data_IF_164844905678
#
_entry.id   IF_164844905678
#
_cell.length_a   1.000
_cell.length_b   1.000
_cell.length_c   1.000
_cell.angle_alpha   90.00
_cell.angle_beta   90.00
_cell.angle_gamma   90.00
#
_symmetry.space_group_name_H-M   'P 1'
#
loop_
_entity.id
_entity.type
_entity.pdbx_description
1 polymer ?
#
# COMPACT_ATOMS: atom_id res chain seq x y z
N UNK A 1 34.12 -56.87 40.44
CA UNK A 1 33.50 -57.52 39.01
C UNK A 1 32.74 -56.78 38.52
N UNK A 2 33.67 -55.69 37.70
CA UNK A 2 32.57 -54.45 36.88
C UNK A 2 32.73 -55.02 35.22
N UNK A 3 31.66 -55.14 34.97
CA UNK A 3 31.45 -55.44 33.23
C UNK A 3 31.04 -54.06 32.16
N UNK A 4 32.13 -54.06 31.50
CA UNK A 4 31.84 -53.19 30.50
C UNK A 4 30.93 -53.24 29.31
N UNK A 5 30.28 -52.51 29.20
CA UNK A 5 29.27 -52.53 27.91
C UNK A 5 29.88 -51.77 26.95
N UNK A 6 30.35 -52.77 25.44
CA UNK A 6 30.74 -52.03 24.38
C UNK A 6 29.54 -52.23 23.19
N UNK A 7 28.81 -50.73 23.55
CA UNK A 7 27.95 -50.20 22.47
C UNK A 7 28.46 -50.29 20.91
N UNK A 8 28.30 -50.92 20.29
CA UNK A 8 28.43 -51.01 18.57
C UNK A 8 27.69 -49.42 17.93
N UNK A 9 28.77 -48.67 17.53
CA UNK A 9 27.81 -47.82 16.58
C UNK A 9 27.53 -48.26 15.25
N UNK A 10 26.55 -48.66 14.91
CA UNK A 10 25.98 -48.38 12.72
C UNK A 10 26.23 -47.04 12.71
N UNK A 11 27.50 -46.99 11.56
CA UNK A 11 27.67 -45.98 10.74
C UNK A 11 26.65 -46.13 9.85
N UNK A 12 25.86 -45.28 9.40
CA UNK A 12 24.14 -45.23 8.34
C UNK A 12 25.44 -44.41 7.40
N UNK A 13 25.83 -44.95 6.58
CA UNK A 13 25.78 -44.41 4.95
C UNK A 13 24.82 -43.80 4.59
N UNK A 14 24.63 -42.59 4.45
CA UNK A 14 23.74 -41.60 3.46
C UNK A 14 24.50 -41.58 2.22
N UNK A 15 24.14 -42.26 1.09
CA UNK A 15 25.00 -42.00 -0.08
C UNK A 15 24.50 -40.26 -0.95
N UNK A 16 25.16 -39.91 -1.11
CA UNK A 16 25.26 -38.49 -1.73
C UNK A 16 24.89 -38.95 -3.39
N UNK A 17 23.50 -38.70 -3.60
CA UNK A 17 23.66 -38.40 -4.80
C UNK A 17 22.64 -37.30 -5.38
N UNK A 18 24.14 -36.89 -6.60
CA UNK A 18 23.08 -36.30 -7.86
C UNK A 18 23.12 -34.65 -7.31
N UNK A 19 24.12 -33.64 -7.96
CA UNK A 19 23.58 -32.25 -8.71
C UNK A 19 22.53 -32.41 -9.74
N UNK A 20 21.65 -31.91 -9.32
CA UNK A 20 20.80 -31.48 -10.47
C UNK A 20 20.74 -30.07 -10.11
N UNK A 21 21.03 -28.91 -11.63
CA UNK A 21 21.29 -27.61 -11.11
C UNK A 21 19.35 -27.66 -11.10
N UNK A 22 18.56 -26.80 -10.51
CA UNK A 22 17.40 -25.92 -10.82
C UNK A 22 17.18 -25.62 -12.31
N UNK A 23 15.98 -26.06 -13.21
CA UNK A 23 16.25 -25.25 -14.50
C UNK A 23 15.93 -23.67 -14.05
N UNK A 24 16.26 -22.86 -14.82
CA UNK A 24 16.40 -21.25 -15.14
C UNK A 24 14.72 -21.02 -15.64
N UNK A 25 13.84 -20.65 -14.68
CA UNK A 25 12.65 -20.56 -14.52
C UNK A 25 12.86 -18.43 -14.95
N UNK A 26 12.20 -19.17 -16.33
CA UNK A 26 12.23 -18.04 -17.50
C UNK A 26 11.09 -16.49 -16.77
N UNK A 27 11.59 -15.84 -16.62
CA UNK A 27 10.45 -14.17 -16.13
C UNK A 27 9.81 -13.96 -17.85
N UNK A 28 8.21 -14.49 -17.72
CA UNK A 28 7.38 -13.90 -19.00
C UNK A 28 7.53 -12.40 -18.44
N UNK A 29 8.17 -11.50 -17.71
CA UNK A 29 7.95 -9.93 -17.71
C UNK A 29 9.23 -9.90 -18.07
N UNK A 30 10.40 -10.28 -18.89
CA UNK A 30 11.51 -9.58 -19.33
C UNK A 30 11.01 -8.59 -20.44
N UNK A 31 10.79 -7.34 -20.37
CA UNK A 31 10.46 -6.02 -21.48
C UNK A 31 11.72 -6.49 -22.52
N UNK A 32 11.43 -6.21 -23.68
CA UNK A 32 12.98 -6.28 -24.29
C UNK A 32 13.20 -4.77 -24.09
N UNK A 33 14.89 -4.91 -23.81
CA UNK A 33 15.55 -3.36 -23.35
C UNK A 33 15.54 -3.03 -25.06
N UNK A 34 15.84 -1.53 -24.71
CA UNK A 34 15.55 -0.84 -25.98
C UNK A 34 16.86 -0.76 -26.34
N UNK A 35 17.04 -1.33 -27.43
CA UNK A 35 18.64 -1.28 -28.08
C UNK A 35 18.85 0.14 -28.78
N UNK A 36 19.64 1.01 -28.34
CA UNK A 36 20.27 2.18 -28.26
C UNK A 36 21.16 2.07 -30.05
N UNK A 37 20.36 2.62 -30.61
CA UNK A 37 21.01 2.83 -32.27
C UNK A 37 21.75 4.00 -32.21
N UNK A 38 23.10 3.10 -32.06
CA UNK A 38 24.38 4.01 -32.79
C UNK A 38 24.25 4.35 -33.86
N UNK A 39 24.76 4.98 -34.87
CA UNK A 39 23.94 5.49 -36.10
C UNK A 39 25.41 6.58 -36.30
N UNK A 40 26.78 6.27 -36.50
CA UNK A 40 28.05 7.08 -36.26
C UNK A 40 27.55 7.37 -38.37
N UNK A 41 27.47 8.77 -38.23
CA UNK A 41 28.31 9.65 -39.72
C UNK A 41 28.19 9.05 -41.48
N UNK A 42 27.69 9.75 -42.05
CA UNK A 42 28.42 10.18 -43.44
C UNK A 42 28.15 12.03 -43.77
N UNK A 43 29.46 12.37 -43.85
CA UNK A 43 29.55 13.82 -44.42
C UNK A 43 28.79 13.80 -45.97
N UNK A 44 28.32 15.03 -46.27
CA UNK A 44 29.00 15.28 -47.71
C UNK A 44 28.53 17.33 -47.90
N UNK A 45 29.36 17.76 -48.28
CA UNK A 45 28.91 19.15 -48.17
C UNK A 45 28.48 19.83 -49.33
N UNK A 46 27.52 21.08 -49.60
CA UNK A 46 27.77 21.81 -50.42
C UNK A 46 26.46 23.30 -49.70
N UNK A 47 27.97 23.92 -49.84
CA UNK A 47 27.21 25.67 -49.28
C UNK A 47 25.97 26.12 -50.23
N UNK A 48 24.98 26.54 -49.60
CA UNK A 48 23.72 27.73 -50.39
C UNK A 48 23.57 28.93 -49.27
N UNK A 49 24.10 29.79 -49.54
CA UNK A 49 23.52 31.14 -48.15
C UNK A 49 22.08 31.60 -48.16
N UNK A 50 22.58 32.27 -46.77
CA UNK A 50 21.76 33.09 -46.49
C UNK A 50 20.46 34.35 -46.67
N UNK A 51 19.54 34.33 -46.50
CA UNK A 51 19.26 35.55 -46.76
C UNK A 51 17.59 35.40 -47.08
N UNK A 52 16.23 36.15 -47.15
CA UNK A 52 15.09 36.33 -47.16
C UNK A 52 13.99 34.90 -46.93
N UNK A 53 13.66 34.41 -46.38
CA UNK A 53 11.82 34.39 -45.94
C UNK A 53 11.75 35.03 -44.69
N UNK A 54 11.58 36.01 -44.18
CA UNK A 54 10.79 36.78 -43.11
C UNK A 54 9.24 36.91 -43.79
N UNK A 55 8.67 36.88 -43.29
CA UNK A 55 7.15 37.29 -42.71
C UNK A 55 6.46 36.89 -44.05
N UNK A 56 5.68 35.42 -43.47
CA UNK A 56 4.08 35.48 -43.86
C UNK A 56 3.16 34.52 -43.12
N UNK A 57 3.64 34.20 -41.78
CA UNK A 57 2.08 33.47 -41.19
C UNK A 57 2.37 34.14 -39.71
N UNK A 58 1.07 35.33 -39.76
CA UNK A 58 0.87 36.74 -39.48
C UNK A 58 -0.89 36.07 -39.53
N UNK A 59 -1.24 35.50 -38.35
CA UNK A 59 -2.58 36.01 -37.85
C UNK A 59 -4.22 35.08 -38.51
N UNK A 60 -5.14 34.79 -38.36
CA UNK A 60 -5.54 35.37 -37.16
C UNK A 60 -6.20 34.49 -35.83
N UNK A 61 -5.66 35.08 -34.66
CA UNK A 61 -6.17 34.81 -32.85
C UNK A 61 -7.78 34.77 -33.22
N UNK A 62 -8.20 33.26 -32.94
CA UNK A 62 -9.44 33.00 -32.82
C UNK A 62 -9.66 32.84 -30.91
N UNK A 63 -9.80 34.13 -30.91
CA UNK A 63 -10.29 34.68 -28.90
C UNK A 63 -11.42 33.05 -28.73
N UNK A 64 -11.26 31.78 -28.27
CA UNK A 64 -11.75 30.75 -27.69
C UNK A 64 -11.77 31.46 -26.43
N UNK A 65 -12.70 32.16 -26.09
CA UNK A 65 -13.56 32.29 -24.46
C UNK A 65 -13.30 30.87 -24.07
N UNK A 66 -12.67 30.49 -22.70
CA UNK A 66 -12.95 28.97 -21.53
C UNK A 66 -14.57 29.59 -20.87
N UNK A 67 -15.33 28.32 -22.00
CA UNK A 67 -16.43 28.19 -21.40
C UNK A 67 -16.22 27.97 -19.77
N UNK A 68 -16.90 28.79 -19.06
CA UNK A 68 -16.54 28.25 -17.60
C UNK A 68 -17.65 27.37 -17.72
N UNK A 69 -16.81 26.01 -16.92
CA UNK A 69 -17.27 24.85 -16.57
C UNK A 69 -17.81 25.09 -15.39
N UNK A 70 -19.00 25.42 -14.80
CA UNK A 70 -19.90 25.41 -13.54
C UNK A 70 -19.69 24.41 -12.63
N UNK A 71 -18.57 24.34 -11.93
CA UNK A 71 -18.38 23.09 -11.01
C UNK A 71 -19.20 23.20 -10.69
N UNK A 72 -20.44 21.77 -10.55
CA UNK A 72 -21.71 21.53 -9.61
C UNK A 72 -21.01 20.80 -8.66
N UNK A 73 -20.61 21.73 -7.73
CA UNK A 73 -20.34 20.65 -6.02
C UNK A 73 -22.21 20.46 -5.85
N UNK A 74 -21.45 18.68 -5.81
CA UNK A 74 -22.86 18.14 -5.21
C UNK A 74 -22.97 18.55 -3.96
N UNK A 75 -23.68 19.04 -3.13
CA UNK A 75 -24.32 19.72 -1.70
C UNK A 75 -24.95 18.15 -1.02
N UNK A 76 -23.57 17.37 -0.70
CA UNK A 76 -23.80 15.94 -0.09
C UNK A 76 -24.39 17.00 1.49
N UNK A 77 -25.49 16.56 1.57
CA UNK A 77 -26.93 16.68 2.65
C UNK A 77 -26.25 15.35 3.00
N UNK A 78 -25.61 15.17 3.93
CA UNK A 78 -25.23 13.64 4.82
C UNK A 78 -26.76 13.43 5.18
N UNK A 79 -27.00 12.99 4.69
CA UNK A 79 -28.77 12.00 5.31
C UNK A 79 -27.85 11.32 6.56
N UNK A 80 -28.35 11.83 7.70
CA UNK A 80 -28.50 11.07 9.01
C UNK A 80 -29.21 10.15 8.84
N UNK A 81 -28.51 8.63 8.88
CA UNK A 81 -29.17 7.42 9.22
C UNK A 81 -29.41 7.12 10.28
N UNK A 82 -31.00 7.64 10.36
CA UNK A 82 -31.21 6.56 11.90
C UNK A 82 -31.69 5.79 12.37
N UNK A 83 -30.27 4.84 12.04
CA UNK A 83 -30.81 3.58 12.90
C UNK A 83 -30.45 3.17 14.48
N UNK A 84 -31.93 3.01 14.55
CA UNK A 84 -32.29 2.29 16.07
C UNK A 84 -30.83 1.65 16.61
N UNK A 85 -30.38 2.54 17.66
CA UNK A 85 -29.92 1.62 18.86
C UNK A 85 -28.81 1.16 18.56
N UNK A 86 -27.48 1.72 17.33
CA UNK A 86 -26.08 1.08 17.68
C UNK A 86 -25.56 2.31 17.94
N UNK A 87 -24.93 2.72 18.59
CA UNK A 87 -23.72 3.51 19.14
C UNK A 87 -23.57 4.39 17.90
N UNK A 88 -23.33 5.59 17.86
CA UNK A 88 -22.83 5.94 16.55
C UNK A 88 -21.54 6.54 16.91
N UNK A 89 -20.61 5.77 16.96
CA UNK A 89 -19.22 5.65 17.25
C UNK A 89 -18.32 7.10 16.25
N UNK A 90 -19.07 7.93 16.36
CA UNK A 90 -18.08 9.11 15.20
C UNK A 90 -16.80 9.27 16.12
N UNK A 91 -15.70 8.81 15.21
CA UNK A 91 -14.39 8.56 15.35
C UNK A 91 -13.91 10.03 15.35
N UNK A 92 -14.29 10.43 17.07
CA UNK A 92 -13.23 11.89 17.33
C UNK A 92 -11.84 11.19 17.48
N UNK A 93 -10.89 11.42 16.47
CA UNK A 93 -9.40 11.86 16.22
C UNK A 93 -8.89 12.73 17.17
N UNK A 94 -8.89 12.32 18.76
CA UNK A 94 -8.56 13.18 19.59
C UNK A 94 -7.10 13.20 19.86
N UNK A 95 -6.23 13.61 18.85
CA UNK A 95 -4.95 13.45 18.40
C UNK A 95 -4.22 15.06 17.34
N UNK A 96 -5.35 15.84 17.92
CA UNK A 96 -5.06 17.04 17.01
C UNK A 96 -4.39 18.08 17.60
N UNK A 97 -3.22 17.36 18.29
CA UNK A 97 -2.02 18.47 18.86
C UNK A 97 -0.90 18.69 18.08
N UNK A 98 -0.72 17.99 17.14
CA UNK A 98 0.87 17.40 16.63
C UNK A 98 0.50 17.97 14.81
N UNK A 99 -0.30 18.10 14.16
CA UNK A 99 -0.74 18.13 12.64
C UNK A 99 -0.50 19.28 12.15
N UNK A 100 0.46 19.92 12.74
CA UNK A 100 0.59 21.79 12.39
C UNK A 100 1.03 21.52 11.46
N UNK A 101 1.52 20.85 10.61
CA UNK A 101 2.92 21.30 9.48
C UNK A 101 2.58 20.03 8.29
N UNK A 102 2.35 19.32 8.53
CA UNK A 102 2.54 17.68 7.41
C UNK A 102 1.81 18.31 6.42
N UNK A 103 2.80 18.34 5.54
CA UNK A 103 2.17 18.51 3.71
C UNK A 103 1.16 17.11 3.40
N UNK A 104 0.34 17.37 3.25
CA UNK A 104 -0.89 16.14 2.43
C UNK A 104 -0.89 16.88 1.24
N UNK A 105 -0.43 15.83 0.58
CA UNK A 105 -0.78 15.90 -1.41
C UNK A 105 -2.58 15.63 -1.73
N UNK A 106 -3.09 16.28 -0.93
CA UNK A 106 -4.64 16.03 -1.14
C UNK A 106 -5.11 16.17 -2.57
N UNK A 107 -4.63 17.09 -3.93
CA UNK A 107 -4.63 16.68 -5.06
C UNK A 107 -4.12 15.04 -5.73
N UNK A 108 -3.12 14.44 -5.42
CA UNK A 108 -2.63 13.33 -5.43
C UNK A 108 -3.57 12.03 -4.64
N UNK A 109 -4.18 12.60 -3.53
CA UNK A 109 -5.44 11.41 -2.86
C UNK A 109 -6.56 11.22 -3.91
N UNK A 110 -6.89 12.48 -3.88
CA UNK A 110 -8.11 12.68 -5.14
C UNK A 110 -8.19 11.79 -6.35
N UNK A 111 -7.47 12.38 -6.95
CA UNK A 111 -7.15 11.15 -8.35
C UNK A 111 -6.81 9.62 -8.14
N UNK A 112 -6.54 9.35 -6.70
CA UNK A 112 -5.55 7.95 -6.64
C UNK A 112 -7.39 7.00 -5.65
N UNK A 113 -7.99 8.22 -5.67
CA UNK A 113 -9.26 7.86 -4.60
C UNK A 113 -9.04 7.18 -3.38
N UNK A 114 -7.85 7.94 -2.75
CA UNK A 114 -7.29 7.52 -1.76
C UNK A 114 -8.46 8.52 -0.57
N UNK A 115 -8.79 8.08 0.70
CA UNK A 115 -9.66 9.09 1.54
C UNK A 115 -9.21 8.92 3.06
N UNK A 116 -9.02 10.32 3.66
CA UNK A 116 -8.12 10.06 5.02
C UNK A 116 -8.67 9.70 6.16
N UNK A 117 -8.05 9.21 7.26
CA UNK A 117 -8.64 9.05 8.18
C UNK A 117 -10.38 9.28 9.10
N UNK A 118 -11.10 9.24 9.27
CA UNK A 118 -12.32 9.11 9.44
C UNK A 118 -13.28 9.62 8.15
N UNK A 119 -12.60 9.79 6.82
CA UNK A 119 -13.30 10.16 5.41
C UNK A 119 -14.49 8.91 5.04
N UNK A 120 -14.14 7.96 5.15
CA UNK A 120 -14.89 6.84 4.78
C UNK A 120 -15.59 5.68 5.92
N UNK A 121 -16.95 5.52 6.09
CA UNK A 121 -17.58 4.38 6.94
C UNK A 121 -17.08 2.80 6.56
N UNK A 122 -16.35 2.43 7.57
CA UNK A 122 -16.01 0.97 7.10
C UNK A 122 -16.98 0.11 7.69
N UNK A 123 -16.83 -0.97 6.89
CA UNK A 123 -17.84 -2.33 7.85
C UNK A 123 -17.53 -2.57 8.87
N UNK A 124 -18.72 -2.94 10.13
CA UNK A 124 -18.42 -3.12 11.53
C UNK A 124 -17.50 -4.34 11.38
N UNK A 125 -16.94 -5.28 10.76
CA UNK A 125 -15.71 -6.09 10.77
C UNK A 125 -14.49 -5.42 10.89
N UNK A 126 -14.63 -4.92 10.27
CA UNK A 126 -13.18 -3.70 9.20
C UNK A 126 -13.07 -2.77 10.61
N UNK A 127 -13.80 -2.29 10.65
CA UNK A 127 -14.17 -1.05 12.16
C UNK A 127 -13.74 -1.65 13.82
N UNK A 128 -13.74 -2.56 13.76
CA UNK A 128 -13.85 -3.79 15.09
C UNK A 128 -12.24 -3.88 15.03
N UNK A 129 -11.66 -4.68 14.05
CA UNK A 129 -9.97 -4.72 13.73
C UNK A 129 -9.44 -3.80 13.89
N UNK A 130 -9.95 -2.64 12.74
CA UNK A 130 -8.72 -1.55 12.93
C UNK A 130 -9.39 -0.56 15.03
N UNK A 131 -9.73 -1.09 15.14
CA UNK A 131 -9.97 -0.64 16.81
C UNK A 131 -8.77 -1.03 17.47
N UNK A 132 -8.71 -2.41 17.28
CA UNK A 132 -8.01 -3.58 17.96
C UNK A 132 -6.62 -2.85 17.40
N UNK A 133 -6.19 -3.18 16.43
CA UNK A 133 -4.93 -2.63 15.97
C UNK A 133 -4.46 -1.52 16.33
N UNK A 134 -5.38 -0.69 16.48
CA UNK A 134 -4.87 1.00 16.70
C UNK A 134 -4.54 0.81 18.11
N UNK A 135 -5.42 -0.04 18.99
CA UNK A 135 -5.32 0.10 21.17
C UNK A 135 -3.91 -0.82 21.05
N UNK A 136 -3.46 -2.00 20.43
CA UNK A 136 -2.07 -2.75 20.67
C UNK A 136 -1.29 -2.48 19.82
N UNK A 137 -1.41 -1.89 18.61
CA UNK A 137 -0.03 -2.09 17.55
C UNK A 137 0.16 -0.14 17.66
N UNK A 138 1.78 -0.48 17.41
CA UNK A 138 2.11 0.95 16.85
C UNK A 138 1.62 1.40 15.68
N UNK A 139 1.06 2.71 15.25
CA UNK A 139 0.72 3.04 13.82
C UNK A 139 1.58 4.18 13.65
N UNK A 140 2.82 4.61 12.71
CA UNK A 140 3.17 5.89 12.85
C UNK A 140 2.59 6.99 12.27
N UNK A 141 3.27 8.09 12.86
CA UNK A 141 2.53 9.46 12.28
C UNK A 141 2.81 9.43 10.53
N UNK A 142 3.70 9.06 10.52
CA UNK A 142 4.22 8.80 8.57
C UNK A 142 3.79 8.03 8.29
N UNK A 143 2.62 7.47 8.66
CA UNK A 143 2.17 5.82 8.11
C UNK A 143 1.45 6.61 6.69
N UNK A 144 0.92 7.71 6.82
CA UNK A 144 0.55 8.26 5.39
C UNK A 144 1.42 8.53 4.17
N UNK A 145 2.64 8.72 4.50
CA UNK A 145 3.70 9.52 3.18
C UNK A 145 4.16 8.12 3.33
N UNK A 146 4.93 7.29 4.45
CA UNK A 146 5.39 5.84 3.91
C UNK A 146 5.02 5.20 3.46
N UNK A 147 6.07 4.83 1.97
CA UNK A 147 5.94 3.42 1.10
C UNK A 147 5.56 1.96 1.19
N UNK A 148 6.43 2.05 2.33
CA UNK A 148 6.45 0.52 3.16
C UNK A 148 5.18 -0.21 3.53
N UNK A 149 4.11 0.88 3.66
CA UNK A 149 2.85 0.31 4.08
C UNK A 149 2.07 0.10 3.27
N UNK A 150 2.17 0.11 1.97
CA UNK A 150 1.53 -0.05 0.21
C UNK A 150 0.91 1.27 -0.07
N UNK A 151 0.41 1.53 -1.57
CA UNK A 151 -0.05 2.58 -2.13
C UNK A 151 -1.35 2.90 -1.58
N UNK A 152 -1.29 3.48 -2.19
CA UNK A 152 -2.28 4.86 -1.54
C UNK A 152 -3.95 4.60 -2.58
N UNK A 153 -4.11 4.04 -3.88
CA UNK A 153 -4.95 3.56 -5.07
C UNK A 153 -5.99 2.90 -4.32
N UNK A 154 -7.06 3.62 -4.55
CA UNK A 154 -9.19 3.06 -4.10
C UNK A 154 -8.77 2.39 -2.74
N UNK A 155 -8.29 2.96 -1.31
CA UNK A 155 -8.05 2.77 -0.23
C UNK A 155 -8.43 3.35 0.71
N UNK A 156 -9.16 3.49 1.72
CA UNK A 156 -8.83 4.18 3.12
C UNK A 156 -7.78 3.92 4.14
N UNK A 157 -7.52 4.89 4.98
CA UNK A 157 -6.54 5.31 6.25
C UNK A 157 -6.94 3.79 6.83
N UNK A 158 -7.75 3.27 7.38
CA UNK A 158 -7.88 2.23 8.10
C UNK A 158 -7.58 1.08 7.30
N UNK A 159 -8.43 0.87 5.92
CA UNK A 159 -7.83 -0.28 5.17
C UNK A 159 -6.52 -0.83 4.90
N UNK A 160 -5.81 0.39 4.71
CA UNK A 160 -4.14 0.67 4.66
C UNK A 160 -3.91 0.12 5.98
N UNK A 161 -4.30 0.47 7.57
CA UNK A 161 -3.75 -0.16 8.24
C UNK A 161 -3.94 -1.62 8.61
N UNK A 162 -5.06 -2.18 8.33
CA UNK A 162 -5.92 -3.37 8.67
C UNK A 162 -4.70 -4.06 7.96
N UNK A 163 -4.16 -4.15 6.54
CA UNK A 163 -3.50 -4.16 5.45
C UNK A 163 -2.05 -4.42 5.94
N UNK A 164 -1.72 -3.66 6.23
CA UNK A 164 -0.20 -3.42 6.74
C UNK A 164 -0.18 -4.34 8.12
N UNK A 165 -0.87 -4.43 8.75
CA UNK A 165 -1.18 -5.16 10.26
C UNK A 165 -1.16 -6.78 9.13
N UNK A 166 -1.99 -6.86 8.29
CA UNK A 166 -2.11 -8.87 8.33
C UNK A 166 -0.90 -8.81 7.41
N UNK A 167 -0.21 -8.13 7.16
CA UNK A 167 1.26 -8.39 6.70
C UNK A 167 2.32 -7.94 7.46
N UNK A 168 2.17 -8.66 8.66
CA UNK A 168 3.04 -8.00 9.82
C UNK A 168 3.60 -6.92 9.83
N UNK A 169 3.29 -5.77 9.40
CA UNK A 169 4.43 -4.66 9.03
C UNK A 169 4.26 -3.31 10.29
N UNK A 170 2.94 -3.65 11.02
CA UNK A 170 3.10 -3.14 12.19
C UNK A 170 3.74 -3.80 13.52
N UNK A 171 4.14 -2.68 14.75
CA UNK A 171 4.83 -3.60 15.30
C UNK A 171 3.96 -3.04 16.62
N UNK A 172 4.06 -4.10 17.77
CA UNK A 172 3.49 -3.49 18.90
C UNK A 172 3.80 -2.56 20.23
N UNK A 173 2.80 -1.93 20.19
CA UNK A 173 3.02 -0.93 21.05
C UNK A 173 4.04 -1.32 22.80
N UNK A 174 5.04 -0.94 22.86
CA UNK A 174 5.94 -1.42 24.40
C UNK A 174 5.32 -1.75 25.11
N UNK A 175 4.09 -1.60 25.86
CA UNK A 175 3.39 -1.84 26.90
C UNK A 175 2.73 -3.50 26.73
N UNK A 176 2.84 -4.00 25.31
CA UNK A 176 2.34 -5.00 25.42
C UNK A 176 3.65 -6.37 24.87
N UNK A 177 4.53 -5.53 24.81
CA UNK A 177 6.05 -6.26 24.47
C UNK A 177 6.60 -7.20 25.63
N UNK A 178 6.35 -8.01 25.20
CA UNK A 178 6.71 -9.54 26.42
C UNK A 178 5.99 -9.37 27.43
N UNK A 179 4.75 -9.17 27.30
CA UNK A 179 3.49 -9.45 28.74
C UNK A 179 2.65 -9.86 27.96
N UNK A 180 2.35 -9.87 26.32
CA UNK A 180 1.32 -11.02 26.02
C UNK A 180 2.29 -11.83 25.23
N UNK A 181 2.04 -13.21 25.31
CA UNK A 181 2.32 -13.98 23.55
C UNK A 181 1.72 -13.41 22.69
N UNK A 182 2.57 -13.13 21.37
CA UNK A 182 2.55 -12.63 20.19
C UNK A 182 1.42 -13.15 19.66
N UNK A 183 1.37 -14.99 19.67
CA UNK A 183 0.70 -15.79 19.37
C UNK A 183 -1.03 -15.72 20.34
N UNK A 184 -1.02 -14.71 20.86
CA UNK A 184 -2.30 -14.80 21.32
C UNK A 184 -2.89 -13.32 20.49
N UNK A 185 -2.23 -12.49 20.65
CA UNK A 185 -2.61 -10.62 20.16
C UNK A 185 -3.01 -11.11 18.55
N UNK A 186 -4.15 -11.25 18.09
CA UNK A 186 -4.59 -11.47 16.52
C UNK A 186 -5.84 -11.03 16.63
N UNK A 187 -6.02 -10.32 15.46
CA UNK A 187 -6.97 -10.51 15.37
C UNK A 187 -7.84 -10.33 13.80
N UNK A 188 -9.19 -10.94 13.01
CA UNK A 188 -9.73 -11.29 12.14
C UNK A 188 -9.39 -9.77 11.10
N UNK A 189 -8.88 -9.83 10.08
CA UNK A 189 -8.85 -8.70 9.14
C UNK A 189 -10.32 -8.73 8.58
N UNK A 190 -11.40 -9.52 8.98
CA UNK A 190 -12.64 -9.61 7.77
C UNK A 190 -13.79 -9.44 9.36
N UNK A 191 -14.05 -9.78 10.17
CA UNK A 191 -15.09 -9.96 10.90
C UNK A 191 -14.78 -9.07 11.97
N UNK A 192 -13.44 -9.03 12.39
CA UNK A 192 -12.88 -8.08 13.34
C UNK A 192 -13.10 -8.60 14.82
N UNK A 193 -12.94 -10.50 15.18
CA UNK A 193 -13.00 -11.03 16.22
C UNK A 193 -11.39 -11.34 16.48
N UNK A 194 -11.58 -11.66 17.84
CA UNK A 194 -9.79 -11.69 18.22
C UNK A 194 -9.77 -13.42 18.36
N UNK A 195 -8.59 -14.04 18.32
CA UNK A 195 -7.75 -15.64 18.54
C UNK A 195 -8.02 -15.68 17.35
N UNK A 196 -8.12 -15.33 15.67
CA UNK A 196 -7.82 -16.16 14.56
C UNK A 196 -7.75 -14.59 13.74
N UNK A 197 -6.53 -15.51 12.70
CA UNK A 197 -6.60 -14.81 11.35
C UNK A 197 -7.63 -14.80 10.57
N UNK A 198 -7.37 -14.42 9.16
CA UNK A 198 -8.52 -14.40 8.50
C UNK A 198 -8.20 -15.67 7.32
N UNK A 199 -7.45 -16.07 7.20
CA UNK A 199 -7.17 -17.57 6.74
C UNK A 199 -8.29 -18.72 7.87
N UNK A 200 -8.37 -18.50 9.14
CA UNK A 200 -9.13 -18.82 9.84
C UNK A 200 -11.05 -18.63 10.06
N UNK A 201 -11.07 -17.61 9.82
CA UNK A 201 -12.67 -16.98 9.62
C UNK A 201 -13.66 -17.61 9.34
N UNK A 202 -14.89 -17.98 10.36
CA UNK A 202 -15.86 -18.79 9.94
C UNK A 202 -16.80 -18.73 9.39
N UNK A 203 -16.82 -16.59 8.46
CA UNK A 203 -17.92 -15.98 7.73
C UNK A 203 -17.11 -16.22 6.56
N UNK A 204 -15.98 -16.54 6.40
CA UNK A 204 -15.50 -16.81 5.02
C UNK A 204 -15.16 -18.06 4.70
N UNK A 205 -15.51 -19.01 5.48
CA UNK A 205 -15.83 -20.19 4.72
C UNK A 205 -17.24 -20.72 4.75
#
# INVERSE_FOLDING_TARGET
>A
MSERNAAARRRLDLGADASSPPGAVINPYSSPSRATRSGKQKESSSAVTPEKVINEFLSPKKKVLPRTSRIITPDKKRKAIDLDGEEELYYSSGDEKQDAKLYKPTHIYANVGFHCRGDLALDKGKLKAYRFIRNHYLIPLTFETDRQFGPHSGSCFEERVITSYSLGKLELKDEYRGVVDESSLFVCSHCGDEGHKRDGCLELL
#
